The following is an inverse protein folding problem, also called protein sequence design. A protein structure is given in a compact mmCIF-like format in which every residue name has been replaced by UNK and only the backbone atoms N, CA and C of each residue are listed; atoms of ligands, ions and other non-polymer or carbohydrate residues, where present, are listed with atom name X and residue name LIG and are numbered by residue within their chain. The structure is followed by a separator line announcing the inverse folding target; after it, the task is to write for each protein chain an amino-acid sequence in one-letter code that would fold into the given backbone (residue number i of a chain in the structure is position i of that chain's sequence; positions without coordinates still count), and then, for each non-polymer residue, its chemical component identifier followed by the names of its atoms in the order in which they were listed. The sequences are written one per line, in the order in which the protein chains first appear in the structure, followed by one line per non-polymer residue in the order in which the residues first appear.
data_IF_907172883282
#
_entry.id   IF_907172883282
#
_cell.length_a   1.000
_cell.length_b   1.000
_cell.length_c   1.000
_cell.angle_alpha   90.00
_cell.angle_beta   90.00
_cell.angle_gamma   90.00
#
_symmetry.space_group_name_H-M   'P 1'
#
loop_
_entity.id
_entity.type
_entity.pdbx_description
1 polymer ?
#
# COMPACT_ATOMS: atom_id res chain seq x y z
N UNK A 1 -9.12 8.26 -13.75
CA UNK A 1 -8.97 7.71 -12.18
C UNK A 1 -7.16 6.56 -11.70
N UNK A 2 -7.20 6.74 -12.88
CA UNK A 2 -5.48 5.95 -12.76
C UNK A 2 -4.37 6.53 -11.89
N UNK A 3 -3.98 8.20 -12.67
CA UNK A 3 -3.49 9.20 -12.24
C UNK A 3 -3.72 9.22 -10.65
N UNK A 4 -5.11 9.39 -10.10
CA UNK A 4 -5.46 9.73 -8.80
C UNK A 4 -4.73 8.62 -7.73
N UNK A 5 -5.18 7.03 -8.46
CA UNK A 5 -4.46 5.69 -8.06
C UNK A 5 -3.14 5.68 -7.93
N UNK A 6 -2.37 5.97 -8.16
CA UNK A 6 -1.08 6.16 -8.36
C UNK A 6 -0.49 7.51 -7.66
N UNK A 7 -0.91 8.27 -7.54
CA UNK A 7 -0.64 8.98 -6.49
C UNK A 7 -1.12 8.82 -4.98
N UNK A 8 -2.20 8.25 -5.06
CA UNK A 8 -2.23 7.11 -3.34
C UNK A 8 -1.47 6.58 -3.20
N UNK A 9 -1.10 5.62 -3.69
CA UNK A 9 0.11 4.49 -4.18
C UNK A 9 1.13 4.87 -3.60
N UNK A 10 1.71 6.28 -4.38
CA UNK A 10 3.19 6.85 -3.84
C UNK A 10 2.81 7.21 -2.48
N UNK A 11 1.64 8.15 -2.12
CA UNK A 11 1.61 8.56 -0.78
C UNK A 11 1.39 7.80 0.52
N UNK A 12 1.23 6.63 0.16
CA UNK A 12 1.02 5.04 1.16
C UNK A 12 2.38 4.79 1.56
N UNK A 13 3.45 4.55 0.01
CA UNK A 13 4.97 4.35 0.33
C UNK A 13 5.87 5.76 1.10
N UNK A 14 5.28 7.39 0.66
CA UNK A 14 5.69 7.81 1.32
C UNK A 14 5.73 8.13 3.00
N UNK A 15 4.14 7.78 2.99
CA UNK A 15 4.07 7.48 4.85
C UNK A 15 4.65 6.58 5.02
N UNK A 16 4.37 5.43 4.21
CA UNK A 16 5.23 4.25 5.67
C UNK A 16 6.89 4.67 5.25
N UNK A 17 7.68 5.53 4.79
CA UNK A 17 9.35 6.13 4.70
C UNK A 17 9.03 7.13 6.24
N UNK A 18 7.99 8.02 6.03
CA UNK A 18 7.95 8.94 7.25
C UNK A 18 7.83 8.48 8.53
N UNK A 19 7.04 7.30 8.87
CA UNK A 19 6.54 6.21 9.86
C UNK A 19 8.03 5.68 10.47
N UNK A 20 8.53 4.98 9.52
CA UNK A 20 10.06 4.49 9.64
C UNK A 20 11.03 5.15 10.04
N UNK A 21 11.37 6.47 9.42
CA UNK A 21 12.13 7.19 9.94
C UNK A 21 11.30 8.17 11.45
N UNK A 22 10.71 7.94 11.48
CA UNK A 22 10.23 8.56 12.89
C UNK A 22 9.97 7.81 14.29
N UNK A 23 10.55 6.64 13.55
CA UNK A 23 10.60 5.16 14.84
C UNK A 23 9.10 4.96 15.36
N UNK A 24 8.45 5.27 14.91
CA UNK A 24 7.13 4.69 15.17
C UNK A 24 6.45 3.71 15.16
N UNK A 25 7.01 2.43 15.17
CA UNK A 25 6.89 1.35 14.70
C UNK A 25 6.06 0.95 15.46
N UNK A 26 4.73 0.87 16.42
CA UNK A 26 4.15 -0.06 17.29
C UNK A 26 2.84 -0.37 16.32
N UNK A 27 2.86 -1.91 16.99
CA UNK A 27 1.13 -2.03 16.52
C UNK A 27 0.20 -1.78 16.50
N UNK A 28 -0.13 -1.28 17.37
CA UNK A 28 -1.60 -0.25 18.20
C UNK A 28 -1.43 1.69 17.34
N UNK A 29 -0.33 1.88 16.73
CA UNK A 29 -0.10 2.84 16.02
C UNK A 29 -0.79 2.92 15.04
N UNK A 30 -1.89 3.93 15.05
CA UNK A 30 -3.19 4.04 13.57
C UNK A 30 -2.09 4.49 12.71
N UNK A 31 -1.21 5.13 12.99
CA UNK A 31 -0.53 5.97 12.02
C UNK A 31 -0.12 4.86 10.72
N UNK A 32 0.58 3.73 11.39
CA UNK A 32 1.38 2.53 11.03
C UNK A 32 0.31 2.21 9.60
N UNK A 33 -1.06 2.07 10.08
CA UNK A 33 -2.27 1.20 8.87
C UNK A 33 -2.05 2.46 8.11
N UNK A 34 -1.92 3.47 7.57
CA UNK A 34 -2.27 4.68 6.83
C UNK A 34 -1.65 3.81 5.58
N UNK A 35 -0.51 3.90 5.61
CA UNK A 35 0.15 3.21 4.42
C UNK A 35 -0.35 2.18 3.71
N UNK A 36 -0.85 0.97 4.25
CA UNK A 36 -1.85 -0.37 3.81
C UNK A 36 -3.31 0.20 3.07
N UNK A 37 -3.44 1.22 4.09
CA UNK A 37 -5.40 1.71 3.58
C UNK A 37 -4.94 2.38 1.97
N UNK A 38 -3.90 3.07 2.24
CA UNK A 38 -3.60 3.60 1.17
C UNK A 38 -3.35 2.69 -0.34
N UNK A 39 -2.57 1.78 -0.13
CA UNK A 39 -2.28 0.22 -0.79
C UNK A 39 -3.55 -0.24 -1.61
N UNK A 40 -4.23 -0.70 -0.22
CA UNK A 40 -5.44 -1.13 -0.66
C UNK A 40 -6.78 -0.25 -1.37
N UNK A 41 -6.79 1.13 -1.49
CA UNK A 41 -7.68 2.59 -1.86
C UNK A 41 -7.09 2.00 -3.22
N UNK A 42 -5.68 2.46 -3.74
CA UNK A 42 -5.15 2.73 -4.89
C UNK A 42 -5.81 1.54 -5.92
N UNK A 43 -5.12 0.07 -5.16
CA UNK A 43 -4.96 -1.18 -5.72
C UNK A 43 -6.87 -1.39 -6.63
N UNK A 44 -8.00 -1.01 -5.20
CA UNK A 44 -9.37 -1.07 -5.67
C UNK A 44 -9.65 -0.50 -6.89
N UNK A 45 -8.95 0.96 -7.13
CA UNK A 45 -9.67 2.07 -7.84
C UNK A 45 -8.88 2.11 -8.93
N UNK A 46 -7.40 0.92 -9.23
CA UNK A 46 -7.17 0.91 -10.33
C UNK A 46 -8.15 -0.61 -11.26
N UNK A 47 -8.55 -1.66 -10.14
CA UNK A 47 -9.26 -2.53 -10.63
C UNK A 47 -10.37 -2.26 -10.80
N UNK A 48 -11.14 -1.39 -10.42
CA UNK A 48 -12.31 -0.92 -11.05
C UNK A 48 -12.83 -0.38 -12.47
N UNK A 49 -11.19 0.61 -12.63
CA UNK A 49 -10.92 0.96 -13.59
C UNK A 49 -10.42 0.12 -15.26
N UNK A 50 -9.96 -0.95 -15.03
CA UNK A 50 -9.33 -1.73 -15.40
C UNK A 50 -10.80 -2.65 -15.99
N UNK A 51 -11.84 -2.75 -15.38
CA UNK A 51 -12.87 -2.94 -15.84
C UNK A 51 -13.72 -2.26 -16.82
N UNK A 52 -13.99 -0.66 -16.49
CA UNK A 52 -14.82 0.44 -17.49
C UNK A 52 -13.99 0.99 -18.69
N UNK A 53 -12.86 0.60 -18.19
CA UNK A 53 -11.82 1.42 -19.76
C UNK A 53 -11.28 0.51 -20.84
N UNK A 54 -11.27 0.38 -21.53
CA UNK A 54 -10.43 -0.90 -22.15
C UNK A 54 -9.12 -0.29 -22.76
N UNK A 55 -8.43 1.11 -22.90
CA UNK A 55 -7.80 2.15 -23.35
C UNK A 55 -6.70 2.06 -22.63
N UNK A 56 -7.19 2.27 -21.17
CA UNK A 56 -6.06 1.99 -19.99
C UNK A 56 -6.42 0.50 -19.71
N UNK A 57 -7.06 -0.05 -19.56
CA UNK A 57 -6.78 -1.65 -19.36
C UNK A 57 -5.79 -2.07 -18.48
N UNK A 58 -4.57 -1.96 -19.33
CA UNK A 58 -2.78 -2.53 -19.28
C UNK A 58 -2.67 -1.93 -18.35
N UNK A 59 -2.40 -0.19 -18.15
CA UNK A 59 -1.99 0.46 -17.06
C UNK A 59 -2.45 0.24 -15.51
N UNK A 60 -3.98 0.04 -16.00
CA UNK A 60 -5.03 0.22 -14.44
C UNK A 60 -4.27 -1.38 -13.72
N UNK A 61 -4.25 -2.10 -14.91
CA UNK A 61 -4.36 -3.49 -13.91
C UNK A 61 -2.78 -3.42 -13.30
N UNK A 62 -1.63 -2.55 -14.14
CA UNK A 62 -0.27 -2.45 -13.26
C UNK A 62 -0.41 -2.18 -12.13
N UNK A 63 -1.13 -1.08 -12.34
CA UNK A 63 -1.11 -0.46 -10.74
C UNK A 63 -1.86 -0.59 -9.67
N UNK A 64 -3.12 -1.43 -9.74
CA UNK A 64 -3.91 -2.46 -9.45
C UNK A 64 -2.46 -3.87 -9.09
N UNK A 65 -1.73 -4.33 -9.73
CA UNK A 65 -1.37 -5.27 -9.27
C UNK A 65 -0.15 -4.36 -8.48
N UNK A 66 0.94 -3.69 -8.77
CA UNK A 66 1.61 -3.03 -7.82
C UNK A 66 1.25 -2.38 -6.02
N UNK A 67 -0.38 -1.80 -6.52
CA UNK A 67 -0.96 -1.81 -5.23
C UNK A 67 -1.28 -3.04 -4.01
N UNK A 68 -1.20 -4.43 -4.66
CA UNK A 68 -1.43 -5.88 -4.40
C UNK A 68 -0.18 -6.21 -3.36
N UNK A 69 0.77 -5.56 -4.42
CA UNK A 69 2.18 -6.15 -3.88
C UNK A 69 2.79 -5.24 -3.30
N UNK A 70 2.58 -3.93 -2.79
CA UNK A 70 2.80 -3.34 -1.27
C UNK A 70 2.29 -3.70 -0.46
N UNK A 71 0.84 -3.80 -0.53
CA UNK A 71 0.33 -4.72 0.68
C UNK A 71 0.63 -6.07 1.08
N UNK A 72 1.40 -6.55 -0.03
CA UNK A 72 2.19 -7.96 0.47
C UNK A 72 3.43 -7.39 0.90
N UNK A 73 4.38 -6.46 0.78
CA UNK A 73 5.39 -6.18 0.79
C UNK A 73 5.08 -5.59 2.76
N UNK A 74 3.91 -4.57 3.09
CA UNK A 74 4.04 -4.37 3.88
C UNK A 74 3.50 -5.64 5.07
N UNK A 75 2.83 -6.14 4.57
CA UNK A 75 2.23 -7.77 5.40
C UNK A 75 3.42 -8.12 5.68
N UNK A 76 4.54 -8.47 5.09
CA UNK A 76 5.71 -9.29 5.34
C UNK A 76 6.43 -8.44 6.36
N UNK A 77 6.76 -7.12 5.80
CA UNK A 77 7.53 -6.51 6.74
C UNK A 77 7.05 -6.27 8.15
N UNK A 78 5.54 -6.05 8.33
CA UNK A 78 5.16 -6.34 9.65
C UNK A 78 5.52 -7.61 10.61
N UNK A 79 5.53 -8.55 9.57
CA UNK A 79 5.50 -9.97 10.62
C UNK A 79 6.91 -10.36 10.78
N UNK A 80 7.79 -9.52 10.22
CA UNK A 80 9.42 -9.40 11.05
C UNK A 80 9.46 -8.64 12.07
N UNK A 81 8.56 -7.15 11.68
CA UNK A 81 9.17 -6.52 12.91
C UNK A 81 8.40 -6.73 14.17
N UNK A 82 6.88 -7.48 14.08
CA UNK A 82 6.49 -7.56 15.55
C UNK A 82 6.29 -8.71 15.71
N UNK A 83 6.33 -9.81 14.53
CA UNK A 83 6.10 -11.05 14.79
C UNK A 83 7.48 -12.02 15.13
N UNK A 84 8.28 -11.58 14.42
CA UNK A 84 10.03 -12.39 14.81
C UNK A 84 10.73 -11.83 16.22
N UNK A 85 10.73 -10.57 16.04
CA UNK A 85 10.90 -9.94 16.91
C UNK A 85 10.71 -9.43 18.55
N UNK A 86 9.47 -9.83 18.79
CA UNK A 86 8.15 -10.24 19.99
C UNK A 86 8.81 -11.51 20.88
N UNK A 87 9.57 -11.92 20.75
CA UNK A 87 9.86 -14.14 21.33
C UNK A 87 11.15 -13.78 21.77
N UNK A 88 11.30 -12.15 21.95
CA UNK A 88 13.43 -11.89 22.97
C UNK A 88 12.46 -11.68 24.24
#
# INVERSE_FOLDING_TARGET
MIKLSALILAFGWLALIAIYATGNLVWDNRLLWAAPMSFGCAATMASVTTVEDSDARALSFLVAIVGFASLLVFAVGCFFLFGLVGKG
#
